data_IF_109563345790
#
_entry.id   IF_109563345790
#
_cell.length_a   1.000
_cell.length_b   1.000
_cell.length_c   1.000
_cell.angle_alpha   90.00
_cell.angle_beta   90.00
_cell.angle_gamma   90.00
#
_symmetry.space_group_name_H-M   'P 1'
#
loop_
_entity.id
_entity.type
_entity.pdbx_description
1 polymer ?
#
# COMPACT_ATOMS: atom_id res chain seq x y z
N UNK A 1 -15.11 4.28 25.51
CA UNK A 1 -15.98 5.95 24.75
C UNK A 1 -17.69 5.64 24.43
N UNK A 2 -17.33 3.89 24.07
CA UNK A 2 -18.18 3.55 22.52
C UNK A 2 -19.30 2.64 23.54
N UNK A 3 -19.12 2.98 25.12
CA UNK A 3 -19.73 1.79 26.30
C UNK A 3 -21.05 1.60 26.13
N UNK A 4 -21.70 3.26 26.01
CA UNK A 4 -23.19 3.68 25.69
C UNK A 4 -23.78 3.55 24.59
N UNK A 5 -22.93 3.13 23.38
CA UNK A 5 -23.77 3.16 22.06
C UNK A 5 -23.18 1.95 21.59
N UNK A 6 -24.05 0.70 21.79
CA UNK A 6 -24.04 -0.40 21.40
C UNK A 6 -23.90 -0.34 19.86
N UNK A 7 -24.58 0.57 19.00
CA UNK A 7 -24.70 -0.15 17.73
C UNK A 7 -23.37 0.53 16.84
N UNK A 8 -23.10 1.98 17.33
CA UNK A 8 -21.45 2.24 16.83
C UNK A 8 -20.33 1.68 17.29
N UNK A 9 -20.88 0.34 18.44
CA UNK A 9 -19.24 0.24 18.99
C UNK A 9 -19.53 -1.51 17.83
N UNK A 10 -20.56 -2.11 17.44
CA UNK A 10 -20.56 -3.16 17.22
C UNK A 10 -20.18 -2.95 15.89
N UNK A 11 -20.43 -1.48 15.08
CA UNK A 11 -20.30 -1.07 13.83
C UNK A 11 -18.30 -0.53 13.72
N UNK A 12 -17.95 0.09 14.67
CA UNK A 12 -16.49 0.01 14.69
C UNK A 12 -15.69 -1.15 14.76
N UNK A 13 -15.89 -2.02 16.01
CA UNK A 13 -15.77 -3.36 16.12
C UNK A 13 -15.22 -4.43 14.75
N UNK A 14 -16.25 -4.47 14.19
CA UNK A 14 -16.50 -5.09 12.50
C UNK A 14 -15.39 -4.49 11.68
N UNK A 15 -15.33 -3.35 11.82
CA UNK A 15 -14.45 -2.64 10.73
C UNK A 15 -12.99 -2.82 11.31
N UNK A 16 -12.52 -2.92 12.23
CA UNK A 16 -11.27 -2.96 13.03
C UNK A 16 -10.80 -4.30 12.73
N UNK A 17 -12.15 -5.66 13.12
CA UNK A 17 -11.97 -6.81 12.50
C UNK A 17 -11.82 -7.23 11.21
N UNK A 18 -12.27 -6.71 10.31
CA UNK A 18 -12.03 -6.01 8.67
C UNK A 18 -10.40 -6.15 8.45
N UNK A 19 -10.49 -4.53 9.11
CA UNK A 19 -8.75 -4.57 9.19
C UNK A 19 -7.62 -5.63 9.41
N UNK A 20 -7.76 -5.95 10.55
CA UNK A 20 -6.92 -7.23 11.07
C UNK A 20 -6.88 -8.27 9.98
N UNK A 21 -7.90 -8.73 9.77
CA UNK A 21 -8.14 -9.92 8.37
C UNK A 21 -7.24 -9.35 7.41
N UNK A 22 -8.01 -8.31 6.34
CA UNK A 22 -7.07 -7.97 5.43
C UNK A 22 -5.74 -7.51 5.65
N UNK A 23 -4.77 -7.41 6.97
CA UNK A 23 -3.53 -7.29 7.09
C UNK A 23 -3.04 -8.78 7.15
N UNK A 24 -3.39 -10.11 7.75
CA UNK A 24 -3.00 -10.74 8.14
C UNK A 24 -2.76 -11.71 7.15
N UNK A 25 -3.97 -11.25 5.86
CA UNK A 25 -3.99 -11.58 4.33
C UNK A 25 -2.65 -11.32 3.76
N UNK A 26 -2.59 -9.43 3.77
CA UNK A 26 -1.35 -9.41 3.19
C UNK A 26 0.01 -9.31 3.23
N UNK A 27 0.30 -9.57 4.54
CA UNK A 27 1.63 -9.58 5.24
C UNK A 27 2.41 -10.81 4.60
N UNK A 28 1.72 -12.05 4.18
CA UNK A 28 2.26 -13.55 3.66
C UNK A 28 2.74 -12.92 2.30
N UNK A 29 1.65 -12.25 1.63
CA UNK A 29 2.31 -12.23 -0.03
C UNK A 29 2.94 -10.88 0.04
N UNK A 30 3.28 -9.70 0.64
CA UNK A 30 4.10 -8.52 0.91
C UNK A 30 5.85 -10.00 0.83
N UNK A 31 5.47 -11.13 2.09
CA UNK A 31 6.43 -12.09 1.92
C UNK A 31 7.27 -12.51 1.09
N UNK A 32 6.29 -12.91 0.36
CA UNK A 32 6.31 -14.05 -0.98
C UNK A 32 7.29 -13.06 -2.43
N UNK A 33 6.92 -12.13 -2.75
CA UNK A 33 6.57 -11.20 -3.37
C UNK A 33 8.45 -10.25 -2.90
N UNK A 34 8.73 -10.51 -1.83
CA UNK A 34 10.01 -9.89 -0.78
C UNK A 34 10.88 -11.34 -1.38
N UNK A 35 10.49 -12.46 -1.24
CA UNK A 35 11.94 -13.72 -1.20
C UNK A 35 11.70 -13.59 -2.57
N UNK A 36 10.70 -13.71 -3.07
CA UNK A 36 10.64 -13.65 -5.26
C UNK A 36 12.04 -12.76 -5.47
N UNK A 37 11.81 -11.50 -5.49
CA UNK A 37 12.80 -10.24 -5.58
C UNK A 37 14.17 -10.79 -5.32
N UNK A 38 14.46 -11.56 -3.81
CA UNK A 38 16.19 -11.31 -3.61
C UNK A 38 16.35 -12.82 -4.21
N UNK A 39 15.31 -13.57 -4.29
CA UNK A 39 15.81 -14.66 -5.15
C UNK A 39 16.04 -14.64 -6.44
N UNK A 40 15.58 -13.65 -7.44
CA UNK A 40 15.58 -13.15 -8.76
C UNK A 40 17.00 -12.72 -8.75
N UNK A 41 17.26 -11.64 -8.03
CA UNK A 41 18.42 -11.06 -7.62
C UNK A 41 19.80 -11.78 -7.27
N UNK A 42 19.91 -12.73 -6.86
CA UNK A 42 20.63 -13.52 -6.62
C UNK A 42 20.79 -14.71 -8.01
N UNK A 43 19.94 -14.94 -8.34
CA UNK A 43 20.44 -15.63 -9.98
C UNK A 43 20.74 -14.75 -11.12
N UNK A 44 20.07 -13.48 -10.98
CA UNK A 44 21.01 -12.60 -11.73
C UNK A 44 22.26 -12.35 -11.51
N UNK A 45 22.48 -11.99 -10.15
CA UNK A 45 24.32 -12.35 -9.72
C UNK A 45 25.23 -13.28 -9.97
N UNK A 46 24.36 -14.58 -9.84
CA UNK A 46 25.16 -15.64 -10.30
C UNK A 46 25.33 -15.94 -11.64
N UNK A 47 24.62 -15.62 -12.49
CA UNK A 47 24.52 -15.32 -14.25
C UNK A 47 25.87 -14.92 -14.11
N UNK A 48 25.65 -13.19 -13.65
CA UNK A 48 27.18 -12.49 -13.90
C UNK A 48 28.53 -12.89 -13.82
N UNK A 49 28.24 -13.63 -12.24
CA UNK A 49 29.66 -14.26 -12.11
C UNK A 49 30.07 -15.63 -12.89
N UNK A 50 28.42 -16.13 -13.47
CA UNK A 50 29.40 -17.17 -13.99
C UNK A 50 29.88 -16.78 -15.87
N UNK A 51 29.28 -15.28 -16.01
CA UNK A 51 29.54 -14.83 -17.27
C UNK A 51 30.84 -14.31 -17.57
N UNK A 52 31.65 -13.93 -16.18
CA UNK A 52 32.86 -13.40 -16.05
C UNK A 52 33.47 -14.08 -15.99
N UNK A 53 33.28 -15.69 -15.39
CA UNK A 53 34.29 -16.93 -15.69
C UNK A 53 34.53 -16.62 -17.18
N UNK A 54 33.47 -16.91 -17.53
CA UNK A 54 33.67 -17.57 -18.87
C UNK A 54 34.63 -16.06 -19.78
N UNK A 55 34.57 -15.17 -19.74
CA UNK A 55 35.10 -14.00 -20.36
C UNK A 55 36.67 -14.39 -19.43
N UNK A 56 36.56 -14.23 -18.15
CA UNK A 56 38.37 -15.27 -17.87
C UNK A 56 38.98 -15.98 -18.32
N UNK A 57 38.27 -17.25 -18.27
CA UNK A 57 39.00 -18.18 -18.99
C UNK A 57 39.20 -17.97 -20.63
N UNK A 58 38.33 -17.37 -21.23
CA UNK A 58 38.46 -17.16 -22.82
C UNK A 58 39.69 -16.26 -22.97
N UNK A 59 39.75 -14.99 -21.91
CA UNK A 59 41.04 -14.30 -22.09
C UNK A 59 42.29 -15.05 -22.18
N UNK A 60 42.28 -15.92 -21.08
CA UNK A 60 43.42 -16.63 -20.59
C UNK A 60 43.54 -17.94 -22.06
N UNK A 61 42.89 -18.53 -22.22
CA UNK A 61 42.92 -19.22 -23.87
C UNK A 61 43.38 -18.82 -24.77
N UNK A 62 42.85 -16.97 -25.02
CA UNK A 62 43.37 -16.36 -25.98
C UNK A 62 45.03 -16.23 -25.86
N UNK A 63 45.48 -15.88 -24.27
CA UNK A 63 46.79 -15.88 -24.03
C UNK A 63 47.68 -16.65 -24.66
N UNK A 64 46.98 -17.92 -24.07
CA UNK A 64 48.05 -19.48 -24.61
C UNK A 64 47.86 -19.33 -26.04
N UNK A 65 46.90 -19.40 -26.65
CA UNK A 65 47.17 -19.18 -28.26
C UNK A 65 48.02 -18.25 -28.96
N UNK A 66 48.18 -16.87 -28.01
CA UNK A 66 49.15 -16.59 -29.00
C UNK A 66 50.87 -17.06 -28.13
N UNK A 67 51.22 -17.48 -27.53
CA UNK A 67 52.42 -17.69 -27.14
C UNK A 67 52.70 -18.92 -27.42
N UNK A 68 51.42 -19.95 -28.30
CA UNK A 68 52.22 -21.09 -29.48
C UNK A 68 52.38 -20.73 -30.35
N UNK A 69 53.69 -21.91 -30.72
CA UNK A 69 54.22 -21.14 -32.60
C UNK A 69 54.29 -22.95 -33.46
N UNK A 70 53.85 -24.23 -32.77
CA UNK A 70 53.68 -25.20 -33.37
C UNK A 70 52.95 -26.01 -33.17
N UNK A 71 52.19 -26.33 -32.02
CA UNK A 71 50.77 -27.32 -31.87
C UNK A 71 49.60 -26.84 -30.75
N UNK A 72 48.62 -27.26 -30.74
CA UNK A 72 47.30 -26.73 -30.19
C UNK A 72 47.54 -27.69 -28.76
N UNK A 73 47.85 -27.10 -27.05
CA UNK A 73 47.98 -27.76 -26.34
C UNK A 73 46.51 -28.21 -26.00
N UNK A 74 46.93 -29.42 -25.23
CA UNK A 74 45.87 -30.09 -24.56
C UNK A 74 44.79 -28.78 -23.26
N UNK A 75 45.18 -28.33 -22.80
CA UNK A 75 45.16 -27.04 -21.92
C UNK A 75 44.12 -25.93 -22.57
N UNK A 76 44.79 -26.09 -24.07
CA UNK A 76 43.98 -24.93 -24.70
C UNK A 76 42.49 -25.31 -24.94
N UNK A 77 41.66 -26.70 -25.19
CA UNK A 77 40.90 -27.27 -25.00
C UNK A 77 40.06 -27.39 -24.16
N UNK A 78 40.78 -28.13 -22.82
CA UNK A 78 40.07 -27.82 -21.27
C UNK A 78 39.68 -26.86 -21.27
N UNK A 79 40.13 -25.14 -20.97
CA UNK A 79 39.98 -23.82 -20.85
C UNK A 79 38.58 -23.60 -22.35
N UNK A 80 38.79 -24.29 -23.35
CA UNK A 80 37.48 -24.10 -23.97
C UNK A 80 36.05 -24.82 -23.44
N UNK A 81 36.61 -25.71 -22.95
CA UNK A 81 35.15 -26.78 -22.29
C UNK A 81 34.67 -26.03 -20.95
N UNK A 82 35.66 -25.59 -20.35
CA UNK A 82 35.46 -24.77 -19.47
C UNK A 82 34.28 -23.42 -19.52
N UNK A 83 34.71 -22.90 -20.70
CA UNK A 83 34.28 -21.53 -21.15
C UNK A 83 32.77 -22.06 -21.12
N UNK A 84 32.73 -22.99 -22.39
CA UNK A 84 31.52 -23.38 -22.73
C UNK A 84 30.54 -23.57 -21.74
N UNK A 85 31.10 -24.49 -20.64
CA UNK A 85 30.27 -24.62 -18.90
C UNK A 85 29.97 -23.35 -18.61
N UNK A 86 30.68 -22.48 -18.31
CA UNK A 86 30.44 -21.47 -17.98
C UNK A 86 29.56 -20.45 -18.29
N UNK A 87 29.12 -20.74 -19.74
CA UNK A 87 28.42 -19.67 -20.46
C UNK A 87 27.00 -20.20 -20.21
N UNK A 88 26.53 -21.73 -20.75
CA UNK A 88 25.69 -22.40 -20.29
C UNK A 88 25.02 -22.49 -18.75
N UNK A 89 25.93 -22.42 -18.01
CA UNK A 89 25.55 -21.91 -16.59
C UNK A 89 24.91 -20.36 -16.67
N UNK A 90 25.61 -19.98 -16.98
CA UNK A 90 25.05 -18.45 -17.28
C UNK A 90 23.73 -18.56 -17.89
N UNK A 91 23.28 -19.23 -18.94
CA UNK A 91 22.50 -19.36 -19.23
C UNK A 91 20.90 -20.03 -18.41
N UNK A 92 21.22 -20.69 -17.80
CA UNK A 92 20.61 -21.84 -16.97
C UNK A 92 19.92 -20.65 -16.14
N UNK A 93 21.21 -19.77 -15.08
CA UNK A 93 20.80 -18.86 -13.91
C UNK A 93 19.63 -17.89 -14.38
N UNK A 94 20.06 -17.41 -15.75
CA UNK A 94 18.81 -16.79 -16.19
C UNK A 94 17.52 -16.96 -16.68
N UNK A 95 17.76 -17.88 -17.30
CA UNK A 95 16.33 -18.79 -17.54
C UNK A 95 15.41 -19.21 -16.39
N UNK A 96 16.10 -19.37 -14.79
CA UNK A 96 15.57 -19.65 -13.76
C UNK A 96 15.14 -18.19 -13.16
N UNK A 97 16.13 -17.15 -13.40
CA UNK A 97 15.66 -16.40 -13.08
C UNK A 97 14.44 -15.30 -13.59
N UNK A 98 13.87 -15.74 -14.87
CA UNK A 98 12.91 -15.52 -15.52
C UNK A 98 11.60 -16.38 -15.80
N UNK A 99 11.59 -17.52 -15.41
CA UNK A 99 11.01 -18.46 -14.56
C UNK A 99 10.34 -17.92 -13.17
N UNK A 100 11.21 -17.35 -12.26
CA UNK A 100 10.79 -16.70 -11.22
C UNK A 100 10.15 -15.42 -11.19
N UNK A 101 10.66 -14.03 -12.24
CA UNK A 101 9.93 -13.34 -12.59
C UNK A 101 8.57 -13.55 -13.10
N UNK A 102 8.42 -14.45 -13.67
CA UNK A 102 6.59 -14.63 -14.06
C UNK A 102 5.54 -15.13 -12.94
N UNK A 103 6.51 -15.85 -11.95
CA UNK A 103 5.89 -16.36 -10.47
C UNK A 103 5.76 -14.84 -9.81
N UNK A 104 6.59 -13.83 -9.61
CA UNK A 104 6.85 -12.87 -9.01
C UNK A 104 5.24 -12.06 -9.77
N UNK A 105 5.39 -11.85 -11.00
CA UNK A 105 4.05 -10.87 -11.14
C UNK A 105 2.46 -11.79 -11.19
N UNK A 106 2.42 -12.66 -11.18
CA UNK A 106 1.22 -13.37 -10.00
C UNK A 106 1.32 -13.15 -8.82
N UNK A 107 2.06 -13.53 -7.74
CA UNK A 107 2.39 -13.05 -6.64
C UNK A 107 2.01 -11.24 -6.33
N UNK A 108 2.68 -10.62 -7.16
CA UNK A 108 2.19 -8.96 -7.23
C UNK A 108 1.06 -8.32 -7.43
N UNK A 109 0.49 -9.41 -8.41
CA UNK A 109 -1.00 -8.90 -8.21
C UNK A 109 -1.90 -9.40 -7.16
N UNK A 110 -1.52 -10.54 -6.91
CA UNK A 110 -2.44 -11.02 -5.81
C UNK A 110 -2.37 -10.07 -4.19
N UNK A 111 -1.26 -9.51 -4.07
CA UNK A 111 -0.48 -8.84 -2.77
C UNK A 111 -1.36 -7.49 -3.33
N UNK A 112 -0.70 -6.62 -4.82
CA UNK A 112 -2.01 -5.33 -4.65
C UNK A 112 -2.81 -5.38 -4.87
N UNK A 113 -3.89 -6.66 -5.50
CA UNK A 113 -5.33 -6.76 -4.90
C UNK A 113 -5.70 -6.69 -3.42
N UNK A 114 -5.03 -7.48 -2.22
CA UNK A 114 -5.22 -7.74 -1.08
C UNK A 114 -4.62 -6.27 -0.77
N UNK A 115 -3.71 -5.71 -1.24
CA UNK A 115 -3.40 -4.10 -0.39
C UNK A 115 -4.53 -3.21 -0.67
N UNK A 116 -5.07 -3.32 -1.88
CA UNK A 116 -6.43 -2.30 -1.66
C UNK A 116 -7.50 -2.91 -0.78
N UNK A 117 -7.33 -3.94 -0.59
CA UNK A 117 -8.48 -4.54 0.73
C UNK A 117 -8.01 -3.98 2.02
N UNK A 118 -6.64 -3.83 2.52
CA UNK A 118 -6.15 -3.02 3.40
C UNK A 118 -6.66 -1.82 3.15
N UNK A 119 -6.62 -1.31 2.20
CA UNK A 119 -6.78 0.36 2.15
C UNK A 119 -8.11 0.75 2.55
N UNK A 120 -9.14 0.19 1.62
CA UNK A 120 -10.82 -0.33 1.78
C UNK A 120 -11.14 -0.14 2.87
N UNK A 121 -10.44 -1.37 4.09
CA UNK A 121 -10.74 -1.79 5.46
C UNK A 121 -10.72 -0.66 6.58
N UNK A 122 -9.40 0.11 6.13
CA UNK A 122 -8.44 1.29 7.01
C UNK A 122 -9.41 2.69 6.88
N UNK A 123 -9.76 2.57 5.55
CA UNK A 123 -10.55 4.00 5.20
C UNK A 123 -11.70 3.35 5.96
N UNK A 124 -12.85 2.56 5.94
CA UNK A 124 -13.97 2.08 6.59
C UNK A 124 -13.85 2.46 8.02
N UNK A 125 -12.92 1.98 8.86
CA UNK A 125 -12.53 1.84 10.12
C UNK A 125 -12.56 3.93 10.15
N UNK A 126 -11.61 4.20 9.52
CA UNK A 126 -11.93 5.47 10.26
C UNK A 126 -12.88 6.39 10.12
N UNK A 127 -13.87 6.23 9.07
CA UNK A 127 -15.13 6.44 8.33
C UNK A 127 -15.91 5.97 9.60
N UNK A 128 -16.63 5.01 10.01
CA UNK A 128 -17.42 4.81 11.36
C UNK A 128 -17.04 4.78 12.45
N UNK A 129 -15.37 4.77 12.59
CA UNK A 129 -14.66 5.63 14.09
C UNK A 129 -15.17 7.22 14.27
N UNK A 130 -14.60 7.83 12.94
CA UNK A 130 -14.86 9.38 13.43
C UNK A 130 -16.62 9.69 13.20
N UNK A 131 -17.20 8.79 12.53
CA UNK A 131 -18.86 9.04 12.49
C UNK A 131 -19.50 8.68 14.37
N UNK A 132 -18.88 7.28 14.65
CA UNK A 132 -19.26 7.33 16.13
C UNK A 132 -18.95 8.59 16.87
N UNK A 133 -17.48 8.93 17.01
CA UNK A 133 -16.94 9.55 17.55
C UNK A 133 -17.77 11.44 17.43
N UNK A 134 -18.58 11.46 16.66
CA UNK A 134 -19.14 12.73 16.17
C UNK A 134 -20.72 12.60 16.80
N UNK A 135 -21.19 11.67 16.26
CA UNK A 135 -22.12 11.33 17.03
C UNK A 135 -22.45 11.34 18.60
N UNK A 136 -21.36 10.46 19.26
CA UNK A 136 -21.14 10.68 20.36
C UNK A 136 -21.24 12.46 21.42
N UNK A 137 -20.39 13.10 20.53
CA UNK A 137 -20.07 13.98 21.00
C UNK A 137 -20.97 14.80 21.11
N UNK A 138 -22.00 15.22 20.09
CA UNK A 138 -23.35 15.55 19.83
C UNK A 138 -23.98 15.50 20.30
N UNK A 139 -24.38 14.17 21.38
CA UNK A 139 -24.94 13.92 22.17
C UNK A 139 -25.00 14.09 24.00
N UNK A 140 -23.60 14.39 24.04
CA UNK A 140 -22.79 14.80 25.03
C UNK A 140 -21.94 16.16 25.13
N UNK A 141 -22.96 17.10 24.10
CA UNK A 141 -22.71 18.53 24.24
C UNK A 141 -22.69 19.40 25.95
N UNK A 142 -22.08 20.22 26.37
CA UNK A 142 -22.22 20.46 27.70
C UNK A 142 -23.29 21.57 27.35
N UNK A 143 -24.58 21.39 28.56
CA UNK A 143 -25.67 22.12 28.42
C UNK A 143 -25.54 23.44 28.42
N UNK A 144 -23.96 24.12 29.68
CA UNK A 144 -23.81 25.63 28.97
C UNK A 144 -23.68 25.70 27.80
N UNK A 145 -22.82 24.89 26.91
CA UNK A 145 -22.85 25.44 25.36
C UNK A 145 -24.23 24.96 24.89
N UNK A 146 -24.61 24.60 24.97
CA UNK A 146 -26.30 24.65 24.33
C UNK A 146 -27.41 25.75 24.91
N UNK A 147 -26.99 26.05 26.36
CA UNK A 147 -28.35 27.05 26.54
C UNK A 147 -27.60 28.44 26.11
N UNK A 148 -26.20 28.82 26.28
CA UNK A 148 -25.65 29.84 25.52
C UNK A 148 -25.93 30.33 23.83
N UNK A 149 -25.70 28.58 22.95
CA UNK A 149 -26.14 28.73 21.91
C UNK A 149 -27.85 29.53 21.47
N UNK A 150 -28.78 29.00 22.51
CA UNK A 150 -30.17 29.59 22.20
C UNK A 150 -30.38 30.81 22.67
N UNK A 151 -29.66 31.12 23.81
CA UNK A 151 -29.52 32.64 24.58
C UNK A 151 -29.13 33.59 23.02
N UNK A 152 -27.98 33.17 22.57
CA UNK A 152 -27.23 33.70 21.64
C UNK A 152 -28.10 34.10 20.85
N UNK A 153 -28.96 33.12 19.87
CA UNK A 153 -29.90 33.18 19.12
C UNK A 153 -30.72 33.20 18.61
N UNK A 154 -31.59 34.27 20.39
CA UNK A 154 -32.75 34.65 20.60
C UNK A 154 -32.04 35.93 20.90
N UNK A 155 -31.12 36.23 21.42
CA UNK A 155 -30.77 37.51 20.81
C UNK A 155 -30.49 38.16 19.69
N UNK A 156 -29.63 37.52 18.86
CA UNK A 156 -29.51 37.94 17.64
C UNK A 156 -31.02 38.18 16.99
N UNK A 157 -32.13 37.01 16.93
CA UNK A 157 -33.66 37.41 16.56
C UNK A 157 -34.18 38.32 17.02
N UNK A 158 -34.09 39.01 17.92
CA UNK A 158 -34.61 40.22 18.81
C UNK A 158 -33.60 41.26 18.07
N UNK A 159 -32.90 41.59 17.32
CA UNK A 159 -32.32 42.45 16.58
C UNK A 159 -33.09 42.90 15.55
N UNK A 160 -33.26 44.04 15.58
CA UNK A 160 -33.99 44.36 14.44
C UNK A 160 -33.87 44.47 13.04
N UNK A 161 -35.17 44.92 12.17
CA UNK A 161 -35.08 44.47 10.96
C UNK A 161 -33.68 44.64 9.94
N UNK A 162 -32.87 45.37 10.78
CA UNK A 162 -31.54 46.17 9.84
C UNK A 162 -30.48 45.11 10.38
N UNK A 163 -30.50 43.91 10.78
CA UNK A 163 -29.66 42.82 11.26
C UNK A 163 -29.31 42.41 9.50
N UNK A 164 -27.85 42.37 9.80
CA UNK A 164 -27.40 42.19 7.91
C UNK A 164 -27.40 40.48 7.98
N UNK A 165 -27.57 39.67 8.96
CA UNK A 165 -27.82 38.30 8.64
C UNK A 165 -29.12 37.80 8.29
N UNK A 166 -29.88 38.70 8.81
CA UNK A 166 -31.54 38.71 7.88
C UNK A 166 -31.93 38.37 6.30
N UNK A 167 -31.14 38.86 6.02
CA UNK A 167 -31.06 39.43 4.28
C UNK A 167 -30.54 37.66 3.84
N UNK A 168 -30.43 36.81 4.44
CA UNK A 168 -29.74 35.55 3.83
C UNK A 168 -31.39 34.26 4.38
N UNK A 169 -32.38 34.99 4.71
CA UNK A 169 -33.47 34.21 5.13
C UNK A 169 -33.31 33.39 6.17
N UNK A 170 -32.01 33.48 6.73
CA UNK A 170 -31.82 32.34 8.06
C UNK A 170 -32.35 32.63 9.13
N UNK A 171 -32.53 31.66 10.32
CA UNK A 171 -33.01 31.67 11.53
C UNK A 171 -31.48 32.36 12.54
N UNK A 172 -32.13 33.26 13.91
CA UNK A 172 -31.38 33.62 14.48
C UNK A 172 -29.93 32.99 15.28
N UNK A 173 -30.37 31.18 15.22
CA UNK A 173 -29.42 30.24 15.77
C UNK A 173 -28.84 29.77 14.29
N UNK A 174 -28.96 30.37 13.23
CA UNK A 174 -27.94 29.68 12.04
C UNK A 174 -26.83 31.25 12.25
N UNK A 175 -27.38 32.02 12.19
CA UNK A 175 -26.81 33.29 12.73
C UNK A 175 -25.57 33.36 13.48
N UNK A 176 -26.17 32.29 14.38
CA UNK A 176 -25.30 32.37 15.82
C UNK A 176 -24.36 31.31 15.20
N UNK A 177 -24.58 30.32 14.89
CA UNK A 177 -23.88 29.25 14.47
C UNK A 177 -22.87 29.62 13.20
N UNK A 178 -23.13 30.45 12.34
CA UNK A 178 -22.05 31.08 11.41
C UNK A 178 -20.64 31.54 12.28
N UNK A 179 -21.15 32.41 13.45
CA UNK A 179 -20.33 32.73 14.66
C UNK A 179 -19.54 32.29 15.31
N UNK A 180 -20.28 30.83 15.76
CA UNK A 180 -19.70 30.04 16.51
C UNK A 180 -18.67 29.15 15.28
N UNK A 181 -18.82 28.50 14.10
CA UNK A 181 -18.46 27.79 13.43
C UNK A 181 -17.00 28.02 13.28
N UNK A 182 -16.19 29.38 13.05
CA UNK A 182 -14.77 29.15 13.22
C UNK A 182 -14.01 28.91 14.45
N UNK A 183 -14.99 29.46 15.40
CA UNK A 183 -14.61 29.36 16.96
C UNK A 183 -14.37 27.49 16.83
N UNK A 184 -14.88 26.81 17.07
CA UNK A 184 -15.01 25.59 17.07
C UNK A 184 -14.19 24.67 16.15
N UNK A 185 -14.35 25.30 14.73
CA UNK A 185 -13.13 24.67 13.74
C UNK A 185 -11.45 25.38 14.24
N UNK A 186 -11.26 26.43 14.50
CA UNK A 186 -9.63 26.59 15.52
C UNK A 186 -9.75 25.57 16.75
N UNK A 187 -10.54 24.98 17.71
CA UNK A 187 -10.21 24.02 18.50
C UNK A 187 -10.09 22.38 18.14
N UNK A 188 -10.65 22.68 16.32
CA UNK A 188 -10.83 21.18 16.20
C UNK A 188 -9.42 21.25 15.35
N UNK A 189 -8.44 22.17 15.34
CA UNK A 189 -7.55 22.12 14.30
C UNK A 189 -6.19 21.94 15.55
N UNK A 190 -6.33 21.94 16.95
CA UNK A 190 -5.45 21.18 17.58
C UNK A 190 -5.25 19.81 17.91
N UNK A 191 -4.37 18.91 17.85
CA UNK A 191 -4.21 18.11 17.96
C UNK A 191 -4.34 16.73 19.07
N UNK A 192 -5.40 16.06 18.91
CA UNK A 192 -5.88 15.32 19.38
C UNK A 192 -5.17 13.47 19.64
N UNK A 193 -5.25 13.49 20.58
CA UNK A 193 -4.85 11.81 20.82
C UNK A 193 -5.38 10.96 20.67
N UNK A 194 -5.52 10.13 19.65
CA UNK A 194 -6.72 8.75 19.34
C UNK A 194 -6.32 7.97 21.19
N UNK A 195 -7.29 7.51 21.86
CA UNK A 195 -7.46 7.14 23.54
C UNK A 195 -7.58 5.94 23.23
N UNK A 196 -8.11 5.17 21.93
CA UNK A 196 -7.84 3.65 21.69
C UNK A 196 -6.63 3.06 20.86
N UNK A 197 -6.42 2.76 21.98
CA UNK A 197 -4.91 1.74 21.08
C UNK A 197 -5.24 0.81 20.24
N UNK A 198 -5.91 0.14 20.30
CA UNK A 198 -6.82 -0.95 19.20
C UNK A 198 -7.20 -0.41 17.83
N UNK A 199 -7.45 0.77 17.89
CA UNK A 199 -8.03 1.68 17.21
C UNK A 199 -6.78 2.03 16.52
N UNK A 200 -6.23 2.64 17.32
CA UNK A 200 -4.64 3.58 16.71
C UNK A 200 -3.87 2.20 15.82
N UNK A 201 -3.70 1.07 16.30
CA UNK A 201 -3.12 0.16 15.46
C UNK A 201 -3.80 -0.12 14.54
N UNK A 202 -5.12 -0.16 14.41
CA UNK A 202 -5.82 -0.57 13.26
C UNK A 202 -5.54 0.50 12.47
N UNK A 203 -5.44 1.45 12.60
CA UNK A 203 -5.23 2.86 11.27
C UNK A 203 -3.85 3.40 11.16
N UNK A 204 -2.45 2.19 11.55
CA UNK A 204 -1.37 2.53 11.62
C UNK A 204 -0.95 2.39 10.12
N UNK A 205 -0.36 3.06 9.66
CA UNK A 205 0.26 3.25 8.29
C UNK A 205 0.90 2.02 8.13
N UNK A 206 0.62 1.09 7.42
CA UNK A 206 1.09 -0.18 6.91
C UNK A 206 2.51 0.70 5.53
N UNK A 207 3.20 -0.19 6.02
CA UNK A 207 4.68 -0.11 4.62
C UNK A 207 3.85 -1.19 3.69
N UNK A 208 3.87 -0.46 2.10
CA UNK A 208 3.27 -1.68 1.18
C UNK A 208 4.77 -2.36 0.87
N UNK A 209 5.68 -1.65 1.18
CA UNK A 209 7.22 -2.21 1.18
C UNK A 209 7.35 -2.53 -0.47
N UNK A 210 7.58 -3.76 -1.38
CA UNK A 210 8.17 -3.74 -2.78
C UNK A 210 7.01 -4.38 -3.60
N UNK A 211 5.80 -4.38 -3.12
CA UNK A 211 4.51 -4.86 -3.96
C UNK A 211 4.06 -3.70 -4.49
N UNK A 212 3.66 -3.60 -6.20
CA UNK A 212 4.08 -2.73 -6.57
C UNK A 212 2.08 -2.07 -6.68
N UNK A 213 2.25 -0.48 -7.04
CA UNK A 213 1.32 0.06 -7.65
C UNK A 213 0.19 -0.45 -8.60
N UNK A 214 -0.83 -1.64 -8.50
CA UNK A 214 -1.40 -2.36 -9.95
C UNK A 214 -2.95 -1.63 -9.92
N UNK A 215 -3.31 -0.97 -10.70
CA UNK A 215 -4.62 -0.31 -10.83
C UNK A 215 -5.51 -1.53 -11.36
N UNK A 216 -6.74 -1.30 -11.42
CA UNK A 216 -7.97 -2.27 -12.07
C UNK A 216 -7.94 -2.30 -13.50
N UNK A 217 -6.97 -0.98 -14.32
CA UNK A 217 -7.05 -0.86 -15.56
C UNK A 217 -6.19 -1.88 -16.26
N UNK A 218 -4.71 -1.78 -15.27
CA UNK A 218 -3.57 -2.77 -15.62
C UNK A 218 -4.12 -3.98 -15.22
N UNK A 219 -4.67 -3.82 -14.25
CA UNK A 219 -4.78 -5.88 -13.80
C UNK A 219 -5.80 -6.83 -15.20
N UNK A 220 -7.17 -5.50 -15.58
CA UNK A 220 -7.59 -5.72 -16.68
C UNK A 220 -6.76 -6.44 -18.24
N UNK A 221 -6.06 -5.52 -18.19
CA UNK A 221 -4.98 -5.37 -19.26
C UNK A 221 -4.12 -6.92 -19.17
N UNK A 222 -3.40 -7.31 -18.08
CA UNK A 222 -3.15 -8.42 -17.64
C UNK A 222 -3.75 -9.52 -17.80
N UNK A 223 -4.58 -9.71 -17.17
CA UNK A 223 -5.63 -10.96 -17.72
C UNK A 223 -6.31 -11.01 -18.69
N UNK A 224 -6.18 -10.16 -19.42
CA UNK A 224 -6.41 -9.90 -21.09
C UNK A 224 -5.51 -10.56 -21.66
N UNK A 225 -4.40 -10.16 -21.59
CA UNK A 225 -3.10 -10.72 -22.18
C UNK A 225 -3.05 -12.26 -22.20
N UNK A 226 -3.30 -12.42 -20.72
CA UNK A 226 -2.86 -14.48 -20.19
C UNK A 226 -3.90 -14.89 -21.37
N UNK A 227 -5.17 -13.93 -21.12
CA UNK A 227 -6.06 -14.85 -21.83
C UNK A 227 -6.13 -15.43 -23.09
N UNK A 228 -5.28 -14.41 -23.86
CA UNK A 228 -5.26 -14.39 -25.39
C UNK A 228 -3.85 -15.21 -26.12
N UNK A 229 -3.06 -15.10 -24.77
CA UNK A 229 -2.20 -16.32 -24.95
C UNK A 229 -2.26 -17.74 -24.34
N UNK A 230 -3.13 -17.55 -23.33
CA UNK A 230 -3.63 -19.41 -23.32
C UNK A 230 -4.34 -19.41 -24.56
N UNK A 231 -5.57 -18.73 -25.24
CA UNK A 231 -5.99 -19.30 -26.52
C UNK A 231 -5.14 -19.81 -27.30
N UNK A 232 -4.20 -19.09 -27.98
CA UNK A 232 -3.09 -19.06 -28.76
C UNK A 232 -1.96 -20.22 -28.61
N UNK A 233 -2.38 -20.89 -27.30
CA UNK A 233 -2.12 -22.08 -27.05
C UNK A 233 -2.47 -23.58 -27.19
N UNK A 234 -3.95 -23.20 -27.18
CA UNK A 234 -4.88 -24.40 -27.37
C UNK A 234 -5.65 -24.92 -28.97
#
# INVERSE_FOLDING_TARGET
>A
MLTHHPEHRATVEAALAECHAARDAFLPLQAVCTALRKEIAAHQQSAQEAEADAARLRAENKGLLRSFTNNLSPKCRELKAQERAAYTLAEDWRELATELASGLDEADEDASLQWSRVEGAQERLQQCYSAALIEIGLSQLPPALLLGFQLHGNHLGQQGQTAPWRLFDGSGLEAAWRELAPKLLAQCKQPVSLPDDAISAGLQAIDRGCVPHITPAQLHVRRRERQTAQAAQA
#
